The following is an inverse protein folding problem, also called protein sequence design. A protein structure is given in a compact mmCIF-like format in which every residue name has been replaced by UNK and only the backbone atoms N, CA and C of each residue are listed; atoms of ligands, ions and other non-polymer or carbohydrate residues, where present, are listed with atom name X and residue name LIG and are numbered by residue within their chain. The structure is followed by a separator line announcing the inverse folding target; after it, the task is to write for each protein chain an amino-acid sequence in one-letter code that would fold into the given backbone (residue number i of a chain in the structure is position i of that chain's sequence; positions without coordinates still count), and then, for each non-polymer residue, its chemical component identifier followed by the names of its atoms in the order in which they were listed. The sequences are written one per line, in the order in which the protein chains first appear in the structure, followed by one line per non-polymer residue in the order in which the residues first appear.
data_IF_050447026305
#
_entry.id   IF_050447026305
#
_cell.length_a   1.000
_cell.length_b   1.000
_cell.length_c   1.000
_cell.angle_alpha   90.00
_cell.angle_beta   90.00
_cell.angle_gamma   90.00
#
_symmetry.space_group_name_H-M   'P 1'
#
loop_
_entity.id
_entity.type
_entity.pdbx_description
1 polymer ?
#
# COMPACT_ATOMS: atom_id res chain seq x y z
N UNK A 1 13.35 -13.29 -39.08
CA UNK A 1 13.70 -14.20 -38.03
C UNK A 1 13.11 -12.82 -36.49
N UNK A 2 11.76 -12.37 -36.63
CA UNK A 2 11.73 -11.55 -35.74
C UNK A 2 10.72 -12.22 -34.12
N UNK A 3 12.06 -12.68 -33.11
CA UNK A 3 11.46 -13.66 -32.06
C UNK A 3 11.45 -12.29 -31.18
N UNK A 4 10.23 -11.43 -31.45
CA UNK A 4 9.51 -10.51 -30.49
C UNK A 4 9.17 -11.13 -29.07
N UNK A 5 9.73 -11.65 -28.11
CA UNK A 5 9.25 -12.17 -27.09
C UNK A 5 7.69 -10.95 -26.88
N UNK A 6 6.65 -11.36 -27.27
CA UNK A 6 5.50 -10.88 -27.52
C UNK A 6 5.25 -10.88 -25.87
N UNK A 7 5.76 -9.77 -24.82
CA UNK A 7 5.25 -9.86 -23.86
C UNK A 7 3.73 -9.16 -23.70
N UNK A 8 2.68 -10.09 -23.56
CA UNK A 8 1.26 -9.58 -23.73
C UNK A 8 1.35 -8.94 -22.26
N UNK A 9 0.16 -7.79 -22.73
CA UNK A 9 -0.14 -7.30 -21.01
C UNK A 9 -0.02 -7.73 -19.93
N UNK A 10 -1.19 -9.17 -20.66
CA UNK A 10 -1.58 -10.18 -19.48
C UNK A 10 -0.70 -10.99 -18.91
N UNK A 11 0.47 -11.05 -19.47
CA UNK A 11 1.76 -11.75 -18.71
C UNK A 11 2.40 -10.90 -17.58
N UNK A 12 2.62 -9.66 -17.95
CA UNK A 12 2.97 -8.58 -17.17
C UNK A 12 2.26 -8.63 -16.05
N UNK A 13 0.93 -7.78 -16.41
CA UNK A 13 -0.57 -7.99 -14.80
C UNK A 13 -0.02 -8.90 -14.19
N UNK A 14 0.01 -10.42 -14.47
CA UNK A 14 0.19 -11.35 -14.05
C UNK A 14 1.57 -11.34 -12.75
N UNK A 15 2.63 -10.96 -13.65
CA UNK A 15 3.87 -10.94 -12.82
C UNK A 15 4.16 -9.82 -12.09
N UNK A 16 3.31 -8.76 -12.03
CA UNK A 16 3.25 -7.80 -11.08
C UNK A 16 2.24 -8.19 -10.05
N UNK A 17 1.33 -8.72 -10.18
CA UNK A 17 0.80 -9.45 -8.88
C UNK A 17 1.28 -10.49 -7.96
N UNK A 18 1.83 -11.55 -9.01
CA UNK A 18 2.73 -11.94 -8.24
C UNK A 18 3.79 -11.47 -7.21
N UNK A 19 4.48 -10.12 -7.58
CA UNK A 19 5.24 -9.27 -7.36
C UNK A 19 4.84 -9.11 -5.91
N UNK A 20 3.11 -8.65 -6.05
CA UNK A 20 3.09 -7.57 -4.65
C UNK A 20 2.49 -8.82 -3.61
N UNK A 21 2.12 -9.90 -4.56
CA UNK A 21 1.44 -11.00 -3.66
C UNK A 21 2.48 -11.33 -2.56
N UNK A 22 3.24 -11.81 -3.25
CA UNK A 22 4.91 -12.08 -2.25
C UNK A 22 5.67 -10.97 -1.64
N UNK A 23 5.98 -9.57 -2.09
CA UNK A 23 6.13 -8.53 -1.19
C UNK A 23 5.26 -8.66 -0.09
N UNK A 24 3.84 -8.69 -0.33
CA UNK A 24 2.68 -8.17 0.66
C UNK A 24 3.18 -9.79 1.44
N UNK A 25 3.20 -10.43 1.34
CA UNK A 25 3.49 -11.91 2.23
C UNK A 25 4.63 -11.90 3.24
N UNK A 26 5.82 -11.88 2.39
CA UNK A 26 7.15 -11.71 3.14
C UNK A 26 7.28 -10.75 3.27
N UNK A 27 7.50 -9.40 2.50
CA UNK A 27 7.92 -8.26 2.97
C UNK A 27 7.20 -7.81 4.46
N UNK A 28 6.19 -7.65 3.65
CA UNK A 28 5.19 -6.43 4.65
C UNK A 28 4.98 -7.46 6.19
N UNK A 29 4.94 -8.88 6.17
CA UNK A 29 5.35 -9.51 7.50
C UNK A 29 6.03 -9.40 8.55
N UNK A 30 7.42 -9.25 7.34
CA UNK A 30 8.71 -9.14 8.22
C UNK A 30 8.35 -7.54 8.60
N UNK A 31 7.99 -6.53 8.44
CA UNK A 31 8.40 -4.96 8.42
C UNK A 31 6.95 -5.05 9.94
N UNK A 32 5.76 -5.67 9.59
CA UNK A 32 4.64 -5.46 10.66
C UNK A 32 5.11 -6.04 12.08
N UNK A 33 6.12 -7.75 11.82
CA UNK A 33 6.53 -8.40 12.81
C UNK A 33 7.57 -7.75 13.53
N UNK A 34 8.78 -7.72 12.63
CA UNK A 34 10.00 -7.60 13.63
C UNK A 34 10.53 -5.76 13.95
N UNK A 35 10.36 -5.19 12.55
CA UNK A 35 10.37 -3.79 12.41
C UNK A 35 9.21 -3.10 13.63
N UNK A 36 8.06 -3.12 13.23
CA UNK A 36 7.24 -2.54 13.93
C UNK A 36 6.55 -3.29 15.55
N UNK A 37 6.92 -4.58 15.36
CA UNK A 37 6.66 -5.33 16.21
C UNK A 37 5.10 -5.20 17.09
N UNK A 38 4.27 -5.31 15.69
CA UNK A 38 2.77 -5.27 15.83
C UNK A 38 2.34 -6.06 17.16
N UNK A 39 1.32 -5.55 17.57
CA UNK A 39 0.66 -6.10 18.92
C UNK A 39 -0.77 -6.69 18.86
N UNK A 40 -1.48 -7.36 18.35
CA UNK A 40 -2.79 -7.25 17.71
C UNK A 40 -4.25 -7.24 19.48
N UNK A 41 -3.26 -7.80 20.63
CA UNK A 41 -3.94 -7.66 21.95
C UNK A 41 -3.75 -5.92 21.94
N UNK A 42 -3.26 -5.03 21.91
CA UNK A 42 -3.57 -3.72 21.88
C UNK A 42 -4.64 -2.79 21.44
N UNK A 43 -5.92 -2.18 22.19
CA UNK A 43 -6.87 -1.78 21.75
C UNK A 43 -6.60 -1.02 20.90
N UNK A 44 -6.94 -0.63 19.79
CA UNK A 44 -6.69 0.66 18.89
C UNK A 44 -7.48 2.35 19.55
N UNK A 45 -6.86 3.00 19.17
CA UNK A 45 -7.69 4.52 19.73
C UNK A 45 -9.15 4.52 19.54
N UNK A 46 -9.57 4.34 18.09
CA UNK A 46 -11.01 4.15 18.23
C UNK A 46 -11.79 3.05 19.22
N UNK A 47 -11.24 2.30 20.10
CA UNK A 47 -12.16 1.33 20.80
C UNK A 47 -11.80 1.77 21.92
N UNK A 48 -10.30 2.51 22.30
CA UNK A 48 -10.19 3.06 23.87
C UNK A 48 -10.51 4.16 24.09
N UNK A 49 -10.96 5.27 23.15
CA UNK A 49 -11.56 6.42 23.28
C UNK A 49 -12.74 6.39 22.30
N UNK A 50 -13.50 5.34 22.27
CA UNK A 50 -15.11 5.34 21.38
C UNK A 50 -15.89 6.62 22.46
N UNK A 51 -16.19 7.45 21.54
CA UNK A 51 -17.01 8.83 22.11
C UNK A 51 -18.53 9.31 21.26
N UNK A 52 -18.17 8.21 19.82
CA UNK A 52 -19.17 8.30 19.36
C UNK A 52 -19.40 10.22 18.51
N UNK A 53 -18.14 10.55 18.30
CA UNK A 53 -17.56 11.51 17.27
C UNK A 53 -16.80 11.56 16.87
N UNK A 54 -15.50 11.86 17.38
CA UNK A 54 -14.10 11.68 16.50
C UNK A 54 -14.00 9.95 16.58
N UNK A 55 -14.49 9.42 17.68
CA UNK A 55 -13.57 8.09 18.01
C UNK A 55 -14.80 6.86 17.20
N UNK A 56 -14.97 6.78 16.36
CA UNK A 56 -16.45 5.51 15.73
C UNK A 56 -15.04 4.43 15.53
N UNK A 57 -15.94 3.15 16.30
CA UNK A 57 -15.63 2.04 15.45
C UNK A 57 -16.13 1.39 13.91
N UNK A 58 -15.36 1.56 13.31
CA UNK A 58 -15.39 1.42 11.62
C UNK A 58 -15.37 -0.06 11.23
N UNK A 59 -16.09 -0.71 10.49
CA UNK A 59 -15.92 -1.47 9.69
C UNK A 59 -14.94 -1.86 8.76
N UNK A 60 -14.31 -2.51 8.74
CA UNK A 60 -12.83 -2.62 8.16
C UNK A 60 -13.22 -2.29 6.65
N UNK A 61 -14.36 -2.81 5.71
CA UNK A 61 -14.31 -2.87 4.80
C UNK A 61 -14.46 -1.22 4.01
N UNK A 62 -15.34 -0.82 4.82
CA UNK A 62 -15.24 0.57 4.97
C UNK A 62 -13.96 1.15 5.11
N UNK A 63 -13.35 1.12 6.08
CA UNK A 63 -11.77 1.40 6.45
C UNK A 63 -10.77 1.76 5.15
N UNK A 64 -10.90 -0.19 4.78
CA UNK A 64 -10.24 0.17 3.24
C UNK A 64 -11.13 0.73 2.61
N UNK A 65 -12.10 1.03 2.03
CA UNK A 65 -12.45 1.61 0.81
C UNK A 65 -12.03 2.98 1.19
N UNK A 66 -12.06 3.74 2.45
CA UNK A 66 -11.73 5.09 2.54
C UNK A 66 -10.15 5.52 2.16
N UNK A 67 -9.74 4.52 2.83
CA UNK A 67 -7.97 4.73 2.64
C UNK A 67 -7.88 4.32 1.18
N UNK A 68 -7.96 3.52 0.50
CA UNK A 68 -7.78 2.97 -0.97
C UNK A 68 -8.61 4.42 -1.57
N UNK A 69 -9.43 5.30 -1.48
CA UNK A 69 -9.98 6.31 -2.24
C UNK A 69 -9.08 7.45 -1.92
N UNK A 70 -8.61 7.65 -1.06
CA UNK A 70 -7.59 8.49 -0.62
C UNK A 70 -6.36 8.50 -1.23
N UNK A 71 -5.74 7.15 -1.29
CA UNK A 71 -4.56 7.04 -2.28
C UNK A 71 -4.90 7.04 -3.59
N UNK A 72 -5.56 6.66 -4.23
CA UNK A 72 -6.14 6.67 -5.66
C UNK A 72 -6.93 8.27 -5.99
N UNK A 73 -6.04 9.30 -5.32
CA UNK A 73 -5.84 10.53 -5.89
C UNK A 73 -5.44 10.78 -7.10
N UNK A 74 -5.22 11.89 -7.46
CA UNK A 74 -4.95 12.39 -9.53
C UNK A 74 -3.08 11.83 -9.09
N UNK A 75 -2.40 11.97 -8.36
CA UNK A 75 -0.74 11.74 -8.21
C UNK A 75 -0.72 10.66 -9.05
N UNK A 76 -1.79 9.41 -8.30
CA UNK A 76 -0.80 8.14 -8.76
C UNK A 76 -1.66 7.51 -9.97
N UNK A 77 -2.59 8.59 -10.63
CA UNK A 77 -3.49 7.69 -12.06
C UNK A 77 -2.39 8.99 -12.85
N UNK A 78 -1.97 10.00 -12.49
CA UNK A 78 -1.20 11.20 -14.11
C UNK A 78 0.23 10.29 -13.44
N UNK A 79 0.59 10.17 -12.27
CA UNK A 79 2.16 9.80 -12.50
C UNK A 79 2.75 8.51 -13.31
N UNK A 80 1.89 7.29 -13.61
CA UNK A 80 2.03 6.57 -14.34
C UNK A 80 2.03 6.55 -15.69
N UNK A 81 1.26 7.56 -15.65
CA UNK A 81 1.44 8.29 -17.53
C UNK A 81 2.03 9.17 -17.89
N UNK A 82 2.93 9.82 -17.18
CA UNK A 82 3.85 10.74 -17.38
C UNK A 82 5.08 9.98 -17.43
N UNK A 83 4.83 8.60 -16.49
CA UNK A 83 6.81 8.40 -16.72
C UNK A 83 6.78 7.40 -18.07
N UNK A 84 5.28 6.95 -18.46
CA UNK A 84 5.22 5.92 -19.75
C UNK A 84 5.92 6.91 -21.20
N UNK A 85 5.91 7.90 -21.04
CA UNK A 85 6.60 8.77 -21.69
C UNK A 85 8.30 8.76 -21.80
N UNK A 86 8.72 8.62 -20.57
CA UNK A 86 10.32 8.04 -20.92
C UNK A 86 10.37 6.59 -21.00
N UNK A 87 9.32 5.52 -21.80
CA UNK A 87 9.56 4.71 -21.98
C UNK A 87 8.43 3.45 -20.52
N UNK A 88 7.86 2.89 -21.09
CA UNK A 88 6.89 1.93 -20.34
C UNK A 88 7.43 0.89 -19.41
N UNK A 89 8.68 0.59 -19.66
CA UNK A 89 9.54 -0.41 -18.81
C UNK A 89 10.51 -0.11 -17.85
N UNK A 90 11.23 1.03 -17.73
CA UNK A 90 11.64 1.75 -16.37
C UNK A 90 10.84 2.65 -15.92
N UNK A 91 9.38 2.69 -16.36
CA UNK A 91 8.35 3.10 -15.25
C UNK A 91 7.57 2.22 -14.51
N UNK A 92 7.89 1.23 -15.65
CA UNK A 92 7.03 -0.11 -14.93
C UNK A 92 7.74 -0.60 -13.59
N UNK A 93 8.86 -0.69 -14.10
CA UNK A 93 9.91 -1.15 -13.15
C UNK A 93 10.01 -0.15 -11.86
N UNK A 94 9.65 0.87 -11.98
CA UNK A 94 9.88 1.53 -10.64
C UNK A 94 8.46 1.84 -9.88
N UNK A 95 7.54 1.15 -10.40
CA UNK A 95 6.18 1.59 -9.50
C UNK A 95 6.09 -0.03 -8.55
N UNK A 96 6.36 -1.18 -9.48
CA UNK A 96 6.98 -2.19 -8.76
C UNK A 96 7.56 -2.37 -7.57
N UNK A 97 8.63 -1.80 -7.47
CA UNK A 97 9.74 -1.77 -6.74
C UNK A 97 9.29 -1.18 -5.59
N UNK A 98 9.11 0.36 -5.97
CA UNK A 98 8.16 1.38 -5.36
C UNK A 98 7.10 0.87 -3.91
N UNK A 99 6.33 0.65 -4.94
CA UNK A 99 5.25 0.17 -4.27
C UNK A 99 5.35 -0.96 -3.39
N UNK A 100 6.47 -2.06 -3.07
CA UNK A 100 6.70 -2.72 -2.67
C UNK A 100 7.69 -2.33 -1.56
N UNK A 101 8.63 -1.87 -1.63
CA UNK A 101 9.60 -1.10 -0.80
C UNK A 101 9.19 -0.27 -0.09
N UNK A 102 8.92 0.95 -0.78
CA UNK A 102 8.61 2.32 0.09
C UNK A 102 7.06 2.35 0.18
N UNK A 103 5.74 2.28 -0.93
CA UNK A 103 5.05 2.81 -0.49
C UNK A 103 3.85 2.05 0.68
N UNK A 104 3.96 0.57 0.47
CA UNK A 104 3.73 -0.21 1.55
C UNK A 104 4.32 -0.16 2.73
N UNK A 105 5.00 -0.06 2.46
CA UNK A 105 6.25 0.38 4.29
C UNK A 105 6.06 1.67 4.93
N UNK A 106 5.74 2.80 3.72
CA UNK A 106 5.20 4.28 4.66
C UNK A 106 3.74 3.99 5.23
N UNK A 107 2.47 3.52 4.56
CA UNK A 107 1.41 3.64 4.89
C UNK A 107 1.49 3.06 5.98
N UNK A 108 1.95 1.93 6.18
CA UNK A 108 2.48 0.96 7.31
C UNK A 108 3.31 2.06 8.62
N UNK A 109 3.88 2.32 8.75
CA UNK A 109 4.60 3.10 9.31
C UNK A 109 3.85 4.22 9.60
N UNK A 110 2.98 5.34 8.88
CA UNK A 110 2.14 6.22 9.20
C UNK A 110 1.35 6.34 10.07
N UNK A 111 0.47 4.77 9.24
CA UNK A 111 -1.08 4.25 10.61
C UNK A 111 -0.45 3.75 11.81
N UNK A 112 0.90 3.03 11.82
CA UNK A 112 1.19 2.90 13.30
C UNK A 112 1.79 3.82 13.66
N UNK A 113 2.24 4.91 13.84
CA UNK A 113 2.89 6.16 14.09
C UNK A 113 1.54 6.67 14.64
N UNK A 114 0.66 6.93 13.98
CA UNK A 114 -0.58 7.70 14.01
C UNK A 114 -1.72 6.93 15.30
N UNK A 115 -1.79 5.37 15.14
CA UNK A 115 -2.39 5.03 16.12
C UNK A 115 -1.73 4.80 17.67
N UNK A 116 -0.41 4.57 17.29
CA UNK A 116 0.54 5.63 18.54
C UNK A 116 0.44 6.61 19.19
N UNK A 117 0.06 7.64 18.46
CA UNK A 117 -0.04 8.76 19.32
C UNK A 117 -1.66 9.42 18.80
N UNK A 118 -2.62 8.58 19.71
CA UNK A 118 -3.75 8.34 19.54
C UNK A 118 -4.83 8.94 18.05
N UNK A 119 -4.25 8.47 17.42
CA UNK A 119 -5.27 8.24 15.78
C UNK A 119 -4.99 9.75 14.95
N UNK A 120 -3.73 10.62 16.03
CA UNK A 120 -4.17 12.09 15.23
C UNK A 120 -3.32 11.96 14.03
N UNK A 121 -3.34 13.09 13.25
CA UNK A 121 -2.40 13.28 12.29
C UNK A 121 -0.90 13.41 12.42
N UNK A 122 -0.08 13.12 11.48
CA UNK A 122 1.21 13.32 11.52
C UNK A 122 1.47 14.73 10.95
#
# INVERSE_FOLDING_TARGET
MEGSLGINAVTVIFAALCVFAIGYRFYGLYIARKVLNLNDARPTPAVKYADGHDYIKTNKFVLFGHHFAAIAAAGPLLGPVLAAQFGYMPGMLWILIGCVLAGGVHDMVVLFCSVRHRGQSL
#
